data_IF_096010509319
#
_entry.id   IF_096010509319
#
_cell.length_a   1.000
_cell.length_b   1.000
_cell.length_c   1.000
_cell.angle_alpha   90.00
_cell.angle_beta   90.00
_cell.angle_gamma   90.00
#
_symmetry.space_group_name_H-M   'P 1'
#
loop_
_entity.id
_entity.type
_entity.pdbx_description
1 polymer ?
#
# COMPACT_ATOMS: atom_id res chain seq x y z
N UNK A 1 4.17 9.31 25.88
CA UNK A 1 3.19 7.93 25.15
C UNK A 1 3.70 6.99 25.05
N UNK A 2 4.29 6.16 24.99
CA UNK A 2 5.58 4.68 24.01
C UNK A 2 4.87 4.44 23.21
N UNK A 3 5.52 4.39 22.33
CA UNK A 3 5.41 3.73 20.90
C UNK A 3 5.96 2.46 21.45
N UNK A 4 5.82 0.85 21.87
CA UNK A 4 5.97 -0.22 22.44
C UNK A 4 5.04 -1.00 21.90
N UNK A 5 4.80 -1.25 20.66
CA UNK A 5 4.21 -2.51 19.86
C UNK A 5 4.80 -1.91 18.44
N UNK A 6 5.99 -2.11 18.01
CA UNK A 6 6.55 -2.31 17.04
C UNK A 6 6.82 -3.64 15.80
N UNK A 7 5.50 -4.17 16.07
CA UNK A 7 5.25 -5.42 15.19
C UNK A 7 3.67 -5.22 15.38
N UNK A 8 3.28 -4.70 14.08
CA UNK A 8 1.79 -4.98 13.61
C UNK A 8 1.99 -6.50 12.87
N UNK A 9 1.30 -7.71 13.47
CA UNK A 9 1.11 -8.58 13.29
C UNK A 9 0.19 -8.76 11.90
N UNK A 10 -0.64 -7.91 11.79
CA UNK A 10 -1.10 -7.96 10.28
C UNK A 10 -0.52 -7.55 8.63
N UNK A 11 0.70 -6.84 9.18
CA UNK A 11 1.53 -6.41 7.77
C UNK A 11 2.09 -8.18 7.91
N UNK A 12 2.74 -9.04 8.47
CA UNK A 12 3.21 -9.80 8.22
C UNK A 12 2.49 -11.10 7.53
N UNK A 13 1.33 -11.19 8.09
CA UNK A 13 0.19 -12.13 7.77
C UNK A 13 -0.41 -11.67 5.85
N UNK A 14 -0.55 -10.46 5.17
CA UNK A 14 -0.93 -9.64 4.60
C UNK A 14 0.18 -10.25 3.67
N UNK A 15 1.19 -9.71 4.17
CA UNK A 15 2.70 -10.18 3.19
C UNK A 15 2.89 -11.58 2.43
N UNK A 16 2.46 -12.45 3.60
CA UNK A 16 3.01 -14.16 3.50
C UNK A 16 1.93 -13.91 2.59
N UNK A 17 0.34 -13.99 2.74
CA UNK A 17 -0.50 -14.33 1.88
C UNK A 17 -0.42 -13.65 0.41
N UNK A 18 0.01 -12.43 0.12
CA UNK A 18 0.23 -11.81 -1.12
C UNK A 18 1.25 -12.69 -1.72
N UNK A 19 2.36 -13.06 -1.25
CA UNK A 19 3.68 -13.78 -2.06
C UNK A 19 2.81 -15.12 -2.20
N UNK A 20 2.10 -15.98 -1.10
CA UNK A 20 1.69 -17.16 -1.62
C UNK A 20 0.65 -17.00 -2.59
N UNK A 21 -0.27 -15.93 -2.67
CA UNK A 21 -1.14 -15.78 -4.22
C UNK A 21 0.09 -15.72 -5.30
N UNK A 22 0.57 -14.32 -5.42
CA UNK A 22 1.41 -14.16 -6.45
C UNK A 22 2.25 -15.69 -6.79
N UNK A 23 2.50 -16.89 -6.16
CA UNK A 23 2.93 -17.65 -6.26
C UNK A 23 2.49 -18.74 -6.86
N UNK A 24 0.62 -18.88 -7.08
CA UNK A 24 0.03 -19.52 -7.30
C UNK A 24 0.37 -19.52 -8.95
N UNK A 25 0.58 -20.94 -9.20
CA UNK A 25 0.89 -20.73 -11.24
C UNK A 25 -0.32 -20.11 -12.17
N UNK A 26 -1.31 -20.02 -11.42
CA UNK A 26 -2.38 -19.19 -12.50
C UNK A 26 -2.08 -18.29 -12.26
N UNK A 27 -2.26 -17.25 -11.22
CA UNK A 27 -1.63 -15.79 -10.97
C UNK A 27 -0.49 -15.28 -11.62
N UNK A 28 0.51 -16.23 -11.37
CA UNK A 28 2.20 -16.27 -11.92
C UNK A 28 2.38 -15.80 -13.61
N UNK A 29 1.20 -16.61 -14.00
CA UNK A 29 1.28 -16.58 -15.51
C UNK A 29 0.90 -14.90 -16.14
N UNK A 30 -0.61 -14.58 -15.25
CA UNK A 30 -0.85 -13.14 -15.84
C UNK A 30 -0.35 -11.88 -15.55
N UNK A 31 0.31 -12.42 -13.97
CA UNK A 31 1.06 -11.10 -13.38
C UNK A 31 2.91 -10.10 -13.86
N UNK A 32 2.83 -9.20 -13.83
CA UNK A 32 4.08 -9.05 -14.45
C UNK A 32 4.81 -8.81 -12.99
N UNK A 33 6.25 -9.37 -13.20
CA UNK A 33 7.59 -9.28 -12.07
C UNK A 33 7.16 -7.39 -11.87
N UNK A 34 6.53 -6.63 -12.34
CA UNK A 34 6.88 -5.14 -11.58
C UNK A 34 5.62 -4.82 -10.90
N UNK A 35 4.91 -5.71 -11.26
CA UNK A 35 3.23 -5.33 -10.57
C UNK A 35 3.29 -6.32 -9.26
N UNK A 36 4.11 -7.76 -9.29
CA UNK A 36 4.45 -8.37 -8.62
C UNK A 36 5.14 -7.78 -6.80
N UNK A 37 6.28 -7.47 -7.52
CA UNK A 37 7.78 -6.28 -6.80
C UNK A 37 6.54 -5.40 -5.90
N UNK A 38 5.86 -4.51 -6.87
CA UNK A 38 4.82 -3.63 -6.49
C UNK A 38 3.95 -3.69 -5.14
N UNK A 39 3.32 -4.97 -5.08
CA UNK A 39 2.25 -5.78 -4.47
C UNK A 39 2.53 -6.12 -3.33
N UNK A 40 4.05 -6.53 -2.99
CA UNK A 40 4.74 -7.31 -2.05
C UNK A 40 4.98 -5.50 -1.40
N UNK A 41 5.70 -4.93 -1.95
CA UNK A 41 6.05 -3.73 -1.23
C UNK A 41 4.54 -3.09 -0.80
N UNK A 42 3.43 -2.67 -1.31
CA UNK A 42 2.38 -2.58 -0.61
C UNK A 42 2.20 -3.13 0.43
N UNK A 43 2.35 -4.54 0.27
CA UNK A 43 1.78 -5.01 1.60
C UNK A 43 2.73 -4.80 2.75
N UNK A 44 4.01 -4.92 2.17
CA UNK A 44 4.89 -4.87 3.70
C UNK A 44 4.70 -2.90 4.30
N UNK A 45 3.99 -2.17 3.42
CA UNK A 45 3.88 -0.70 3.96
C UNK A 45 2.52 -0.64 3.96
N UNK A 46 1.84 -1.50 3.98
CA UNK A 46 0.08 -0.68 3.59
C UNK A 46 0.13 0.09 4.98
N UNK A 47 0.09 -0.29 5.90
CA UNK A 47 -0.54 -0.10 7.42
C UNK A 47 1.06 0.42 8.69
N UNK A 48 1.87 1.06 7.33
CA UNK A 48 2.80 1.82 8.54
C UNK A 48 2.57 2.85 9.01
N UNK A 49 3.48 3.25 10.86
CA UNK A 49 3.14 4.34 11.98
C UNK A 49 1.28 4.64 11.97
N UNK A 50 0.30 3.21 11.85
CA UNK A 50 -1.05 3.67 12.08
C UNK A 50 -1.31 3.85 13.28
N UNK A 51 -2.27 4.33 13.78
CA UNK A 51 -2.27 5.29 15.36
C UNK A 51 -3.23 4.08 16.05
N UNK A 52 -3.93 3.03 15.35
CA UNK A 52 -4.61 2.40 15.68
C UNK A 52 -6.13 3.05 16.25
N UNK A 53 -6.80 4.66 15.54
CA UNK A 53 -7.76 4.58 15.17
C UNK A 53 -8.06 5.18 13.69
N UNK A 54 -9.38 4.60 13.02
CA UNK A 54 -9.52 4.51 11.90
C UNK A 54 -9.65 5.94 11.17
N UNK A 55 -9.75 6.44 9.94
CA UNK A 55 -10.11 7.68 9.23
C UNK A 55 -10.99 8.08 9.73
N UNK A 56 -12.61 7.90 10.17
CA UNK A 56 -13.32 8.35 10.54
C UNK A 56 -12.94 9.20 11.98
N UNK A 57 -12.77 8.28 12.72
CA UNK A 57 -12.03 9.18 14.42
C UNK A 57 -11.22 10.74 13.52
N UNK A 58 -9.95 10.33 12.79
CA UNK A 58 -9.13 11.47 12.55
C UNK A 58 -9.89 12.30 12.19
N UNK A 59 -10.88 12.02 11.15
CA UNK A 59 -11.41 13.26 10.78
C UNK A 59 -12.27 14.31 11.71
N UNK A 60 -12.78 13.12 12.41
CA UNK A 60 -13.77 13.62 13.35
C UNK A 60 -13.00 14.76 14.72
N UNK A 61 -12.04 14.28 14.92
CA UNK A 61 -11.47 15.45 15.61
C UNK A 61 -10.14 15.89 15.44
N UNK A 62 -9.69 16.14 14.06
CA UNK A 62 -9.40 17.97 12.58
C UNK A 62 -8.45 17.18 13.22
N UNK A 63 -7.94 15.79 13.16
CA UNK A 63 -6.37 15.82 13.44
C UNK A 63 -5.42 16.05 12.46
N UNK A 64 -3.99 16.39 12.53
CA UNK A 64 -3.19 17.43 11.43
C UNK A 64 -3.28 16.27 9.94
N UNK A 65 -2.81 15.16 9.88
CA UNK A 65 -3.27 14.11 8.59
C UNK A 65 -4.28 14.06 7.98
N UNK A 66 -5.64 14.57 8.59
CA UNK A 66 -6.84 14.78 8.19
C UNK A 66 -6.97 15.95 7.39
N UNK A 67 -6.55 17.18 7.98
CA UNK A 67 -6.16 18.18 7.29
C UNK A 67 -5.30 18.39 6.22
N UNK A 68 -4.37 17.81 6.26
CA UNK A 68 -3.22 17.38 5.62
C UNK A 68 -3.58 16.69 4.20
N UNK A 69 -4.44 15.47 4.19
CA UNK A 69 -5.28 15.09 3.08
C UNK A 69 -6.48 14.94 2.59
N UNK A 70 -6.70 15.97 2.97
CA UNK A 70 -8.12 16.88 3.07
C UNK A 70 -9.45 15.70 3.29
N UNK A 71 -9.31 14.34 4.49
CA UNK A 71 -10.17 13.89 4.68
C UNK A 71 -10.50 12.43 3.74
N UNK A 72 -9.31 12.19 2.80
CA UNK A 72 -9.38 11.44 1.75
C UNK A 72 -8.35 10.47 1.88
N UNK A 73 -8.68 8.92 2.67
CA UNK A 73 -8.01 8.09 2.42
C UNK A 73 -6.56 8.38 3.61
N UNK A 74 -6.86 9.47 4.43
CA UNK A 74 -5.97 9.99 5.51
C UNK A 74 -4.93 9.03 5.63
N UNK A 75 -5.14 7.70 6.06
CA UNK A 75 -4.23 6.72 6.37
C UNK A 75 -3.60 6.04 5.49
N UNK A 76 -4.70 6.05 4.32
CA UNK A 76 -3.46 5.06 3.46
C UNK A 76 -2.44 6.05 3.11
N UNK A 77 -2.38 7.44 2.46
CA UNK A 77 -1.85 8.38 1.64
C UNK A 77 -0.63 8.60 3.25
N UNK A 78 -1.01 8.60 4.26
CA UNK A 78 0.47 8.74 5.22
C UNK A 78 1.27 7.59 5.05
N UNK A 79 1.01 6.44 5.00
CA UNK A 79 0.97 5.12 4.73
C UNK A 79 2.37 4.89 3.94
N UNK A 80 1.58 5.20 2.48
CA UNK A 80 2.21 5.35 1.53
C UNK A 80 3.60 6.41 1.38
N UNK A 81 3.32 7.50 2.09
CA UNK A 81 4.31 8.81 1.97
C UNK A 81 5.07 8.91 2.80
N UNK A 82 5.12 8.11 3.80
CA UNK A 82 6.36 7.55 4.66
C UNK A 82 6.96 6.32 4.41
N UNK A 83 6.25 5.56 3.72
CA UNK A 83 7.63 4.22 3.28
C UNK A 83 8.17 4.89 2.15
N UNK A 84 7.90 6.05 1.37
CA UNK A 84 8.95 6.47 0.53
C UNK A 84 9.78 7.44 0.81
N UNK A 85 9.15 7.94 2.09
CA UNK A 85 10.48 9.23 2.70
C UNK A 85 11.17 8.22 3.56
N UNK A 86 10.92 7.46 3.97
CA UNK A 86 11.98 6.40 4.49
C UNK A 86 12.98 5.98 3.42
N UNK A 87 12.47 4.93 2.43
CA UNK A 87 13.46 4.52 1.03
C UNK A 87 14.41 5.31 0.82
N UNK A 88 14.12 7.08 0.79
CA UNK A 88 14.90 7.69 -0.12
C UNK A 88 15.32 8.58 0.08
N UNK A 89 16.03 8.84 2.17
CA UNK A 89 16.54 9.54 2.77
C UNK A 89 18.03 8.63 2.46
N UNK A 90 18.30 9.84 1.53
CA UNK A 90 20.05 9.82 1.91
C UNK A 90 21.21 9.17 3.04
N UNK A 91 20.36 8.77 4.02
CA UNK A 91 21.49 9.03 5.38
C UNK A 91 21.48 7.81 5.15
N UNK A 92 21.08 6.49 5.11
CA UNK A 92 21.13 5.02 5.68
C UNK A 92 21.72 4.36 4.61
N UNK A 93 21.64 4.19 3.42
CA UNK A 93 21.58 3.03 2.15
C UNK A 93 20.62 2.13 2.62
N UNK A 94 19.14 2.49 2.39
CA UNK A 94 18.08 1.51 3.08
C UNK A 94 17.37 2.06 1.06
N UNK A 95 17.97 2.58 0.81
CA UNK A 95 17.33 3.28 -1.16
C UNK A 95 17.15 1.74 -1.92
N UNK A 96 15.99 0.66 -1.44
CA UNK A 96 15.70 -0.51 -2.16
C UNK A 96 15.45 -0.33 -4.27
N UNK A 97 15.39 1.11 -3.94
CA UNK A 97 15.14 1.39 -5.82
C UNK A 97 16.60 2.01 -6.26
N UNK A 98 16.90 1.89 -5.91
CA UNK A 98 18.88 2.89 -5.84
C UNK A 98 19.23 2.17 -7.55
N UNK A 99 18.67 0.75 -7.71
CA UNK A 99 19.05 0.07 -8.74
C UNK A 99 18.17 0.48 -9.94
N UNK A 100 16.91 0.90 -9.82
CA UNK A 100 16.28 1.53 -10.95
C UNK A 100 16.37 2.27 -11.91
N UNK A 101 16.17 2.61 -12.82
CA UNK A 101 15.97 3.79 -13.47
C UNK A 101 15.31 4.44 -13.56
N UNK A 102 14.58 5.98 -13.73
CA UNK A 102 13.68 6.76 -13.41
C UNK A 102 12.24 6.03 -14.07
N UNK A 103 12.44 5.68 -15.51
CA UNK A 103 10.96 4.73 -15.84
C UNK A 103 10.62 3.87 -15.07
N UNK A 104 11.33 2.95 -14.44
CA UNK A 104 10.59 1.65 -13.81
C UNK A 104 10.75 1.93 -12.21
N UNK A 105 11.33 3.30 -11.73
CA UNK A 105 11.04 3.79 -10.60
C UNK A 105 9.71 4.53 -10.62
N UNK A 106 9.21 5.05 -11.32
CA UNK A 106 8.05 5.45 -11.91
C UNK A 106 6.87 4.92 -11.96
N UNK A 107 7.25 3.85 -12.57
CA UNK A 107 6.22 2.83 -12.42
C UNK A 107 5.59 2.23 -11.32
N UNK A 108 6.77 1.46 -10.67
CA UNK A 108 6.78 0.92 -9.37
C UNK A 108 5.92 1.54 -8.21
N UNK A 109 6.70 2.63 -8.35
CA UNK A 109 5.85 3.81 -7.12
C UNK A 109 4.50 3.81 -7.75
N UNK A 110 3.72 4.23 -8.73
CA UNK A 110 2.55 4.26 -9.10
C UNK A 110 1.63 3.26 -8.91
N UNK A 111 2.26 2.08 -8.88
CA UNK A 111 1.50 0.50 -8.81
C UNK A 111 1.27 0.68 -7.13
N UNK A 112 2.70 0.80 -6.47
CA UNK A 112 2.66 0.88 -5.22
C UNK A 112 1.96 1.87 -4.48
N UNK A 113 1.51 3.06 -4.82
CA UNK A 113 0.51 4.34 -4.64
C UNK A 113 -0.71 3.51 -4.07
N UNK A 114 -1.24 2.62 -5.78
CA UNK A 114 -2.49 2.55 -6.20
C UNK A 114 -3.01 1.27 -5.21
N UNK A 115 -2.11 0.42 -5.30
CA UNK A 115 -2.46 -0.77 -4.24
C UNK A 115 -2.55 -0.57 -2.81
N UNK A 116 -1.45 0.62 -2.37
CA UNK A 116 -2.03 1.04 -0.72
C UNK A 116 -3.46 1.63 -0.63
N UNK A 117 -3.77 2.57 -1.73
CA UNK A 117 -4.62 3.42 -1.14
C UNK A 117 -6.28 2.50 -1.41
N UNK A 118 -5.85 1.25 -2.14
CA UNK A 118 -6.97 0.40 -2.41
C UNK A 118 -6.82 -0.47 -1.57
N UNK A 119 -6.23 -0.60 -0.03
CA UNK A 119 -7.36 -0.71 1.36
C UNK A 119 -8.05 -0.12 2.16
N UNK A 120 -7.84 1.78 1.36
CA UNK A 120 -9.06 1.83 2.21
C UNK A 120 -10.55 1.14 1.95
N UNK A 121 -10.94 1.10 3.14
CA UNK A 121 -12.32 0.16 3.23
C UNK A 121 -13.54 0.99 2.68
N UNK A 122 -13.39 2.56 2.94
CA UNK A 122 -14.52 3.41 2.11
C UNK A 122 -14.58 2.93 0.61
N UNK A 123 -13.58 2.46 -0.62
CA UNK A 123 -13.17 2.18 -1.54
C UNK A 123 -13.48 0.68 -1.69
N UNK A 124 -14.35 -0.19 -0.97
CA UNK A 124 -14.34 -1.74 -0.89
C UNK A 124 -15.05 -1.86 -2.68
N UNK A 125 -16.35 -1.36 -1.97
CA UNK A 125 -17.33 -1.28 -3.52
C UNK A 125 -16.98 -1.11 -4.73
N UNK A 126 -16.21 -0.07 -4.55
CA UNK A 126 -15.72 0.73 -5.88
C UNK A 126 -14.85 -0.24 -6.68
N UNK A 127 -13.70 -1.09 -5.90
CA UNK A 127 -13.23 -2.34 -6.43
C UNK A 127 -13.31 -3.47 -6.98
N UNK A 128 -14.30 -3.62 -5.92
CA UNK A 128 -15.49 -4.88 -6.06
C UNK A 128 -16.06 -4.67 -7.33
N UNK A 129 -16.86 -3.49 -7.73
CA UNK A 129 -17.72 -3.37 -9.28
C UNK A 129 -16.63 -3.61 -10.32
N UNK A 130 -15.84 -2.46 -9.92
CA UNK A 130 -14.38 -3.34 -10.95
C UNK A 130 -14.13 -4.28 -11.80
N UNK A 131 -13.84 -5.30 -10.18
CA UNK A 131 -13.77 -6.75 -10.59
C UNK A 131 -14.99 -7.35 -11.49
N UNK A 132 -16.08 -7.42 -10.99
CA UNK A 132 -17.40 -7.90 -11.60
C UNK A 132 -17.46 -7.48 -13.04
N UNK A 133 -17.00 -6.33 -13.39
CA UNK A 133 -16.81 -5.94 -14.72
C UNK A 133 -16.16 -6.58 -15.49
N UNK A 134 -15.00 -6.46 -15.43
CA UNK A 134 -14.08 -7.03 -16.04
C UNK A 134 -14.31 -8.48 -15.96
N UNK A 135 -14.56 -9.34 -15.20
CA UNK A 135 -15.18 -10.74 -15.03
C UNK A 135 -16.18 -11.07 -15.82
N UNK A 136 -17.29 -10.18 -16.04
CA UNK A 136 -18.42 -10.44 -16.66
C UNK A 136 -17.84 -9.88 -18.24
N UNK A 137 -16.62 -9.11 -18.86
CA UNK A 137 -15.91 -8.75 -20.15
C UNK A 137 -15.39 -9.68 -20.28
N UNK A 138 -15.17 -11.13 -19.60
CA UNK A 138 -14.05 -12.52 -19.78
C UNK A 138 -15.44 -13.33 -20.76
N UNK A 139 -16.52 -13.35 -20.25
CA UNK A 139 -17.72 -14.28 -21.19
C UNK A 139 -17.82 -13.83 -22.53
#
# INVERSE_FOLDING_TARGET
>A
MRTSDVFNPEIYCIFQATSFFLDCPTVAHYVQEAHATAALIAAAVHDLDHPGRGNAFLINIRQPLALLYNDQSVLENHHIALAFQLTLQGTNDINIFAGLTREEFTTLRQATVELVLATDMSRHFEYLTKFQQVVSNLK
#
